data_IF_548951243951
#
_entry.id   IF_548951243951
#
_cell.length_a   1.000
_cell.length_b   1.000
_cell.length_c   1.000
_cell.angle_alpha   90.00
_cell.angle_beta   90.00
_cell.angle_gamma   90.00
#
_symmetry.space_group_name_H-M   'P 1'
#
loop_
_entity.id
_entity.type
_entity.pdbx_description
1 polymer ?
#
# COMPACT_ATOMS: atom_id res chain seq x y z
N UNK A 1 -71.20 44.36 22.00
CA UNK A 1 -71.54 42.43 22.06
C UNK A 1 -70.40 41.81 20.96
N UNK A 2 -69.44 41.06 21.21
CA UNK A 2 -69.48 39.99 22.03
C UNK A 2 -67.34 39.57 22.24
N UNK A 3 -67.12 39.42 23.36
CA UNK A 3 -66.12 38.61 23.37
C UNK A 3 -66.28 36.98 23.43
N UNK A 4 -65.18 36.14 23.09
CA UNK A 4 -64.48 35.27 24.00
C UNK A 4 -63.96 34.00 22.88
N UNK A 5 -62.86 33.63 23.41
CA UNK A 5 -62.25 32.35 23.58
C UNK A 5 -61.95 31.68 21.99
N UNK A 6 -60.88 31.40 21.21
CA UNK A 6 -59.89 30.08 22.04
C UNK A 6 -58.77 30.12 21.14
N UNK A 7 -57.89 30.29 22.71
CA UNK A 7 -56.46 29.99 22.22
C UNK A 7 -56.32 28.46 22.32
N UNK A 8 -56.07 27.52 21.37
CA UNK A 8 -55.38 26.40 21.25
C UNK A 8 -54.37 25.70 20.82
N UNK A 9 -53.45 25.72 20.75
CA UNK A 9 -52.48 24.93 19.80
C UNK A 9 -51.76 25.65 18.56
N UNK A 10 -50.95 26.28 18.54
CA UNK A 10 -49.64 26.31 17.87
C UNK A 10 -48.21 26.39 18.04
N UNK A 11 -48.19 25.21 18.43
CA UNK A 11 -47.04 24.14 19.18
C UNK A 11 -46.92 22.70 18.48
N UNK A 12 -46.52 22.31 17.36
CA UNK A 12 -46.86 21.08 16.51
C UNK A 12 -47.18 21.14 15.18
N UNK A 13 -46.14 22.05 14.38
CA UNK A 13 -45.94 21.20 12.49
C UNK A 13 -44.90 22.74 12.56
N UNK A 14 -43.50 22.04 13.12
CA UNK A 14 -42.04 22.09 12.10
C UNK A 14 -41.33 20.43 12.85
N UNK A 15 -42.16 19.83 12.50
CA UNK A 15 -41.40 18.50 12.22
C UNK A 15 -41.97 17.27 11.16
N UNK A 16 -41.99 17.82 9.91
CA UNK A 16 -41.74 16.62 8.32
C UNK A 16 -41.72 17.56 7.00
N UNK A 17 -41.09 16.70 6.52
CA UNK A 17 -40.37 17.28 5.12
C UNK A 17 -39.04 17.61 6.28
N UNK A 18 -37.93 16.73 6.08
CA UNK A 18 -36.51 16.81 5.87
C UNK A 18 -36.60 15.12 4.93
N UNK A 19 -36.69 15.56 3.70
CA UNK A 19 -36.24 14.36 2.40
C UNK A 19 -35.83 12.83 2.99
N UNK A 20 -36.28 12.09 2.16
CA UNK A 20 -36.27 10.72 1.83
C UNK A 20 -35.57 10.81 0.65
N UNK A 21 -34.29 11.01 0.86
CA UNK A 21 -33.59 10.30 -0.14
C UNK A 21 -32.08 9.74 0.07
N UNK A 22 -32.31 8.00 0.68
CA UNK A 22 -30.94 7.39 0.45
C UNK A 22 -29.80 7.48 1.80
N UNK A 23 -30.33 8.17 2.47
CA UNK A 23 -29.30 7.71 4.16
C UNK A 23 -29.91 6.55 4.60
N UNK A 24 -28.68 5.21 4.47
CA UNK A 24 -28.48 4.01 5.69
C UNK A 24 -28.72 4.73 7.25
N UNK A 25 -29.41 4.04 7.56
CA UNK A 25 -29.33 4.60 8.92
C UNK A 25 -28.21 4.15 9.31
N UNK A 26 -27.64 4.94 10.40
CA UNK A 26 -26.13 5.24 11.56
C UNK A 26 -26.13 3.17 11.54
N UNK A 27 -26.77 2.89 12.22
CA UNK A 27 -26.74 1.30 12.66
C UNK A 27 -27.15 0.28 11.49
N UNK A 28 -27.84 0.16 10.22
CA UNK A 28 -27.26 -0.56 9.24
C UNK A 28 -25.29 -0.65 8.94
N UNK A 29 -25.38 1.02 8.80
CA UNK A 29 -23.98 0.95 8.15
C UNK A 29 -22.83 0.26 9.29
N UNK A 30 -22.62 0.28 10.59
CA UNK A 30 -22.00 -0.24 11.94
C UNK A 30 -22.33 -1.77 12.10
N UNK A 31 -23.49 -2.15 10.93
CA UNK A 31 -23.50 -3.57 10.70
C UNK A 31 -22.77 -4.16 9.72
N UNK A 32 -23.01 -3.21 8.71
CA UNK A 32 -22.76 -3.63 6.91
C UNK A 32 -21.18 -3.64 7.27
N UNK A 33 -20.73 -2.90 7.89
CA UNK A 33 -19.08 -3.10 7.55
C UNK A 33 -18.73 -3.40 9.32
N UNK A 34 -19.57 -4.41 10.18
CA UNK A 34 -18.49 -4.80 11.46
C UNK A 34 -18.64 -4.34 12.72
N UNK A 35 -18.83 -3.08 12.71
CA UNK A 35 -18.65 -2.33 14.13
C UNK A 35 -19.67 -2.68 14.86
N UNK A 36 -21.17 -3.50 14.61
CA UNK A 36 -21.70 -3.76 15.30
C UNK A 36 -22.38 -5.48 14.70
N UNK A 37 -22.81 -6.55 15.44
CA UNK A 37 -22.88 -7.28 15.02
C UNK A 37 -23.92 -7.77 14.42
N UNK A 38 -24.48 -8.27 13.24
CA UNK A 38 -25.76 -8.28 12.32
C UNK A 38 -26.60 -8.77 13.34
N UNK A 39 -27.80 -8.43 13.01
CA UNK A 39 -28.89 -8.63 13.99
C UNK A 39 -30.05 -9.74 12.77
N UNK A 40 -30.59 -10.76 13.10
CA UNK A 40 -31.50 -11.60 12.01
C UNK A 40 -32.50 -11.56 13.08
N UNK A 41 -33.92 -11.51 12.46
CA UNK A 41 -35.11 -12.32 12.48
C UNK A 41 -35.88 -10.73 13.74
N UNK A 42 -36.68 -10.94 14.62
CA UNK A 42 -37.11 -9.88 15.19
C UNK A 42 -35.80 -9.19 16.09
N UNK A 43 -34.91 -9.29 16.34
CA UNK A 43 -33.54 -8.30 16.78
C UNK A 43 -33.75 -6.98 15.79
N UNK A 44 -33.69 -7.15 14.63
CA UNK A 44 -33.47 -5.99 13.65
C UNK A 44 -34.65 -4.91 14.47
N UNK A 45 -35.68 -5.46 15.11
CA UNK A 45 -36.79 -4.55 15.70
C UNK A 45 -36.00 -3.84 16.59
N UNK A 46 -35.34 -4.33 17.16
CA UNK A 46 -34.89 -3.91 18.54
C UNK A 46 -33.54 -2.34 18.20
N UNK A 47 -34.09 -1.54 19.17
CA UNK A 47 -33.05 -0.40 19.44
C UNK A 47 -31.50 -1.22 19.69
N UNK A 48 -30.19 -0.59 19.28
CA UNK A 48 -29.13 -0.31 19.80
C UNK A 48 -28.86 0.22 20.99
N UNK A 49 -28.45 -0.61 22.07
CA UNK A 49 -28.37 0.58 23.14
C UNK A 49 -27.23 1.45 23.34
N UNK A 50 -27.41 3.14 23.61
CA UNK A 50 -26.85 3.71 23.25
C UNK A 50 -25.37 3.42 23.35
N UNK A 51 -24.84 2.92 24.91
CA UNK A 51 -23.72 2.11 25.13
C UNK A 51 -22.86 1.29 23.56
N UNK A 52 -23.45 1.03 23.22
CA UNK A 52 -23.18 -0.03 22.19
C UNK A 52 -22.86 0.82 20.75
N UNK A 53 -23.80 1.63 20.62
CA UNK A 53 -23.63 2.19 19.69
C UNK A 53 -22.62 3.74 19.70
N UNK A 54 -22.03 4.01 21.00
CA UNK A 54 -21.48 4.79 21.29
C UNK A 54 -19.80 4.22 21.01
N UNK A 55 -19.56 2.75 21.63
CA UNK A 55 -18.40 2.03 21.44
C UNK A 55 -18.19 1.76 19.61
N UNK A 56 -19.14 1.45 18.98
CA UNK A 56 -19.05 1.07 17.34
C UNK A 56 -18.88 2.47 16.80
N UNK A 57 -19.03 3.71 17.28
CA UNK A 57 -18.54 5.47 16.88
C UNK A 57 -16.91 5.40 17.45
N UNK A 58 -16.69 4.91 18.28
CA UNK A 58 -15.36 5.19 18.77
C UNK A 58 -14.21 4.25 18.14
N UNK A 59 -14.73 3.04 17.60
CA UNK A 59 -13.82 2.48 16.78
C UNK A 59 -13.88 2.68 15.40
N UNK A 60 -15.14 3.10 14.51
CA UNK A 60 -14.86 3.37 13.81
C UNK A 60 -14.11 4.84 13.68
N UNK A 61 -14.16 5.76 14.70
CA UNK A 61 -13.39 6.89 14.92
C UNK A 61 -11.89 6.58 14.66
N UNK A 62 -11.62 5.78 15.54
CA UNK A 62 -9.75 5.16 15.50
C UNK A 62 -9.77 4.59 14.06
N UNK A 63 -10.48 3.56 13.59
CA UNK A 63 -9.94 3.02 12.28
C UNK A 63 -9.89 4.00 11.26
N UNK A 64 -10.00 4.81 11.23
CA UNK A 64 -10.66 6.19 10.29
C UNK A 64 -9.14 7.47 10.45
N UNK A 65 -8.72 6.81 11.79
CA UNK A 65 -7.73 8.27 12.09
C UNK A 65 -8.83 9.59 12.46
N UNK A 66 -10.00 9.38 12.72
CA UNK A 66 -10.46 10.55 13.60
C UNK A 66 -10.42 10.61 15.04
N UNK A 67 -10.48 12.24 15.48
CA UNK A 67 -10.91 12.06 16.69
C UNK A 67 -11.73 10.99 17.72
N UNK A 68 -11.18 10.40 18.44
CA UNK A 68 -12.32 9.07 19.37
C UNK A 68 -13.03 10.17 19.85
N UNK A 69 -14.25 10.22 20.02
CA UNK A 69 -15.32 11.47 20.78
C UNK A 69 -16.75 10.22 21.17
N UNK A 70 -16.74 8.93 20.57
CA UNK A 70 -17.86 8.46 20.46
C UNK A 70 -18.92 8.93 20.07
N UNK A 71 -19.33 9.68 19.48
CA UNK A 71 -20.37 10.56 18.95
C UNK A 71 -20.46 10.66 17.54
N UNK A 72 -21.50 10.52 17.01
CA UNK A 72 -21.66 10.72 15.45
C UNK A 72 -21.92 11.89 15.22
N UNK A 73 -20.60 12.61 15.30
CA UNK A 73 -20.17 14.10 14.78
C UNK A 73 -20.40 14.59 13.13
N UNK A 74 -20.44 15.44 12.93
CA UNK A 74 -20.33 15.56 11.62
C UNK A 74 -18.93 15.84 10.70
N UNK A 75 -17.81 15.37 11.02
CA UNK A 75 -16.79 14.61 10.66
C UNK A 75 -16.83 13.31 10.45
N UNK A 76 -17.68 12.39 11.39
CA UNK A 76 -18.00 11.16 11.78
C UNK A 76 -19.17 10.88 10.43
N UNK A 77 -20.13 11.40 10.21
CA UNK A 77 -21.20 11.42 9.26
C UNK A 77 -20.66 11.47 7.54
N UNK A 78 -19.64 12.35 7.88
CA UNK A 78 -18.98 12.71 6.65
C UNK A 78 -18.24 11.79 6.19
N UNK A 79 -17.27 10.72 6.97
CA UNK A 79 -16.44 10.06 6.30
C UNK A 79 -17.38 8.78 6.26
N UNK A 80 -18.65 8.45 6.94
CA UNK A 80 -19.05 7.38 6.48
C UNK A 80 -19.92 7.48 5.26
N UNK A 81 -20.11 8.32 5.14
CA UNK A 81 -20.71 8.62 3.42
C UNK A 81 -19.58 8.73 2.42
N UNK A 82 -18.41 8.78 2.68
CA UNK A 82 -17.26 9.13 1.42
C UNK A 82 -17.27 7.21 0.70
N UNK A 83 -17.12 7.56 -0.66
CA UNK A 83 -16.92 6.24 -1.45
C UNK A 83 -15.91 4.85 -0.90
N UNK A 84 -16.67 4.07 -0.98
CA UNK A 84 -15.12 2.94 0.02
C UNK A 84 -15.73 1.40 -0.84
N UNK A 85 -15.04 0.47 0.11
CA UNK A 85 -14.88 -0.75 -0.33
C UNK A 85 -16.14 -1.16 0.34
N UNK A 86 -17.18 -2.49 -0.17
CA UNK A 86 -18.50 -3.17 0.75
C UNK A 86 -17.83 -4.01 1.14
N UNK A 87 -16.40 -4.45 1.64
CA UNK A 87 -15.86 -5.69 2.34
C UNK A 87 -15.88 -4.75 3.94
N UNK A 88 -16.32 -5.90 5.29
CA UNK A 88 -16.24 -5.79 6.15
C UNK A 88 -14.67 -4.98 7.06
N UNK A 89 -14.59 -3.86 7.43
CA UNK A 89 -13.35 -3.63 8.28
C UNK A 89 -13.16 -4.76 9.72
N UNK A 90 -14.26 -4.99 10.21
CA UNK A 90 -14.15 -5.98 11.43
C UNK A 90 -15.07 -6.96 11.30
N UNK A 91 -14.85 -8.43 11.91
CA UNK A 91 -16.01 -9.06 12.37
C UNK A 91 -16.86 -8.62 13.52
N UNK A 92 -18.22 -9.05 13.28
CA UNK A 92 -19.08 -8.75 14.61
C UNK A 92 -18.90 -8.45 15.63
N UNK A 93 -17.86 -9.60 16.21
CA UNK A 93 -17.63 -9.69 17.78
C UNK A 93 -15.91 -8.95 17.76
N UNK A 94 -15.70 -7.76 16.93
CA UNK A 94 -14.69 -6.97 17.18
C UNK A 94 -13.12 -6.98 16.62
N UNK A 95 -12.72 -8.21 16.35
CA UNK A 95 -11.84 -8.00 16.02
C UNK A 95 -11.53 -7.72 14.20
N UNK A 96 -10.47 -7.41 14.16
CA UNK A 96 -10.31 -7.09 12.51
C UNK A 96 -10.65 -7.88 11.56
N UNK A 97 -11.38 -7.65 10.77
CA UNK A 97 -11.91 -8.71 9.87
C UNK A 97 -10.57 -9.33 8.94
N UNK A 98 -10.56 -10.01 9.34
CA UNK A 98 -9.19 -10.83 9.25
C UNK A 98 -9.27 -12.30 8.55
N UNK A 99 -9.81 -12.71 7.79
CA UNK A 99 -10.08 -14.05 6.73
C UNK A 99 -8.57 -14.66 6.06
N UNK A 100 -7.56 -14.64 6.79
CA UNK A 100 -6.51 -14.77 6.38
C UNK A 100 -6.33 -16.07 5.65
N UNK A 101 -6.96 -15.76 4.26
CA UNK A 101 -7.23 -17.57 3.30
C UNK A 101 -6.33 -16.88 2.19
N UNK A 102 -5.70 -18.34 1.34
CA UNK A 102 -4.90 -17.60 0.28
C UNK A 102 -4.93 -18.80 -0.80
N UNK A 103 -4.67 -18.64 -1.85
CA UNK A 103 -4.52 -19.83 -3.33
C UNK A 103 -3.82 -20.57 -2.53
N UNK A 104 -4.20 -21.75 -3.24
CA UNK A 104 -3.07 -23.11 -2.61
C UNK A 104 -2.25 -22.87 -4.43
N UNK A 105 -2.98 -22.49 -4.83
CA UNK A 105 -1.90 -21.99 -6.58
C UNK A 105 -1.41 -20.55 -6.47
N UNK A 106 -0.35 -20.65 -7.26
CA UNK A 106 -0.07 -19.09 -7.43
C UNK A 106 -0.64 -18.99 -9.41
N UNK A 107 -0.95 -19.67 -10.17
CA UNK A 107 -1.59 -19.63 -11.67
C UNK A 107 -2.98 -19.47 -11.33
N UNK A 108 -3.19 -18.03 -11.30
CA UNK A 108 -4.81 -18.05 -11.06
C UNK A 108 -5.29 -17.33 -12.47
N UNK A 109 -6.52 -18.03 -12.63
CA UNK A 109 -7.41 -17.33 -13.79
C UNK A 109 -8.66 -16.73 -13.87
N UNK A 110 -9.20 -16.04 -14.55
CA UNK A 110 -9.99 -14.72 -13.97
C UNK A 110 -10.53 -14.09 -15.68
N UNK A 111 -11.85 -13.80 -15.85
CA UNK A 111 -12.71 -14.03 -16.68
C UNK A 111 -13.67 -12.43 -16.44
N UNK A 112 -14.26 -11.91 -17.45
CA UNK A 112 -15.34 -10.63 -17.00
C UNK A 112 -16.40 -11.49 -17.93
N UNK A 113 -17.60 -11.84 -16.85
CA UNK A 113 -18.39 -11.95 -17.15
C UNK A 113 -19.90 -10.93 -17.67
N UNK A 114 -20.01 -9.79 -16.91
CA UNK A 114 -20.75 -8.85 -17.09
C UNK A 114 -20.00 -7.84 -17.16
N UNK A 115 -19.84 -7.20 -18.69
CA UNK A 115 -18.95 -5.79 -18.41
C UNK A 115 -19.98 -4.65 -18.10
N UNK A 116 -19.45 -3.53 -17.58
CA UNK A 116 -20.17 -2.53 -17.34
C UNK A 116 -20.64 -2.01 -18.43
N UNK A 117 -22.28 -1.16 -18.53
CA UNK A 117 -22.81 -0.55 -19.75
C UNK A 117 -23.53 0.37 -19.60
N UNK A 118 -23.15 1.03 -18.21
CA UNK A 118 -23.48 2.34 -17.82
C UNK A 118 -22.79 3.59 -18.00
N UNK A 119 -21.35 3.13 -18.03
CA UNK A 119 -20.04 3.59 -18.42
C UNK A 119 -19.72 4.19 -19.47
N UNK A 120 -18.92 5.22 -19.85
CA UNK A 120 -18.28 5.59 -21.27
C UNK A 120 -17.10 4.79 -21.96
N UNK A 121 -16.88 3.73 -21.02
CA UNK A 121 -15.45 2.87 -21.32
C UNK A 121 -15.88 1.73 -22.18
N UNK A 122 -15.26 1.85 -23.00
CA UNK A 122 -15.41 0.46 -23.98
C UNK A 122 -14.89 -1.04 -23.38
N UNK A 123 -15.27 -1.75 -23.70
CA UNK A 123 -14.89 -3.31 -23.55
C UNK A 123 -13.49 -3.41 -23.47
N UNK A 124 -12.62 -2.99 -24.40
CA UNK A 124 -11.09 -3.27 -24.23
C UNK A 124 -10.62 -2.41 -23.40
N UNK A 125 -11.09 -1.07 -22.92
CA UNK A 125 -10.82 -0.07 -21.77
C UNK A 125 -11.13 -1.02 -20.10
N UNK A 126 -12.09 -1.08 -20.24
CA UNK A 126 -12.09 -2.24 -19.20
C UNK A 126 -11.50 -3.56 -19.02
N UNK A 127 -11.28 -3.97 -19.61
CA UNK A 127 -10.35 -5.27 -19.24
C UNK A 127 -9.33 -4.72 -19.64
N UNK A 128 -8.53 -3.72 -19.99
CA UNK A 128 -7.19 -2.97 -20.00
C UNK A 128 -6.74 -2.88 -18.55
N UNK A 129 -7.99 -2.46 -18.00
CA UNK A 129 -7.75 -1.50 -16.85
C UNK A 129 -7.87 -3.25 -15.26
N UNK A 130 -8.33 -4.11 -15.83
CA UNK A 130 -8.91 -5.12 -15.44
C UNK A 130 -7.03 -6.07 -15.46
N UNK A 131 -6.80 -5.50 -16.27
CA UNK A 131 -5.09 -6.39 -16.40
C UNK A 131 -4.17 -5.74 -15.75
N UNK A 132 -4.37 -4.24 -15.61
CA UNK A 132 -3.25 -3.53 -14.94
C UNK A 132 -3.53 -3.51 -13.81
N UNK A 133 -4.46 -3.75 -13.10
CA UNK A 133 -4.61 -4.04 -12.05
C UNK A 133 -4.60 -5.05 -11.49
N UNK A 134 -4.76 -6.29 -11.80
CA UNK A 134 -4.16 -7.79 -11.70
C UNK A 134 -2.42 -7.83 -11.51
N UNK A 135 -1.71 -6.92 -12.57
CA UNK A 135 -0.56 -6.64 -12.53
C UNK A 135 -0.12 -5.86 -11.48
N UNK A 136 -0.34 -4.91 -11.00
CA UNK A 136 0.15 -4.47 -9.27
C UNK A 136 0.57 -5.76 -8.65
N UNK A 137 -0.29 -6.51 -8.33
CA UNK A 137 -0.24 -7.70 -7.58
C UNK A 137 0.89 -8.60 -8.26
N UNK A 138 0.75 -8.96 -9.37
CA UNK A 138 1.74 -10.12 -9.93
C UNK A 138 3.11 -9.42 -9.85
N UNK A 139 3.12 -7.95 -10.12
CA UNK A 139 4.59 -7.04 -10.34
C UNK A 139 5.72 -7.58 -9.22
N UNK A 140 4.96 -7.80 -7.85
CA UNK A 140 5.68 -8.02 -6.67
C UNK A 140 5.56 -9.32 -5.81
N UNK A 141 5.08 -10.26 -6.29
CA UNK A 141 4.66 -11.45 -6.45
C UNK A 141 5.34 -12.80 -7.52
N UNK A 142 5.04 -13.82 -7.11
CA UNK A 142 4.91 -14.90 -7.66
C UNK A 142 3.65 -15.51 -8.60
N UNK A 143 2.55 -14.48 -8.29
CA UNK A 143 1.21 -14.81 -8.94
C UNK A 143 1.50 -14.55 -10.46
N UNK A 144 1.02 -15.26 -11.18
CA UNK A 144 0.33 -15.23 -12.95
C UNK A 144 -1.09 -14.85 -12.96
N UNK A 145 -1.92 -14.41 -13.70
CA UNK A 145 -2.95 -13.85 -13.97
C UNK A 145 -3.40 -14.31 -15.56
N UNK A 146 -3.74 -15.46 -15.75
CA UNK A 146 -4.65 -16.01 -17.28
C UNK A 146 -5.97 -15.65 -17.58
N UNK A 147 -6.17 -14.88 -18.37
CA UNK A 147 -7.81 -14.48 -18.80
C UNK A 147 -8.54 -15.89 -19.51
N UNK A 148 -9.10 -15.84 -19.11
CA UNK A 148 -9.99 -17.72 -19.86
C UNK A 148 -11.50 -16.84 -20.40
N UNK A 149 -11.90 -17.21 -21.03
CA UNK A 149 -13.12 -16.84 -21.44
C UNK A 149 -14.63 -16.28 -20.61
N UNK A 150 -14.30 -18.12 -19.89
CA UNK A 150 -15.58 -18.09 -18.79
C UNK A 150 -15.53 -18.25 -17.60
N UNK A 151 -15.40 -18.00 -16.57
CA UNK A 151 -15.52 -18.86 -14.88
C UNK A 151 -14.20 -18.42 -14.91
N UNK A 152 -13.51 -19.41 -13.90
CA UNK A 152 -11.49 -19.11 -14.00
C UNK A 152 -11.69 -19.18 -12.14
N UNK A 153 -10.49 -18.60 -11.17
CA UNK A 153 -10.51 -18.20 -10.04
C UNK A 153 -11.05 -17.12 -9.24
N UNK A 154 -11.19 -16.02 -10.24
CA UNK A 154 -11.57 -14.49 -10.47
C UNK A 154 -12.80 -14.52 -11.59
N UNK A 155 -14.37 -14.51 -11.06
CA UNK A 155 -14.99 -14.28 -11.50
C UNK A 155 -15.88 -12.50 -11.43
N UNK A 156 -14.93 -11.39 -12.70
CA UNK A 156 -15.56 -10.20 -12.72
C UNK A 156 -16.88 -9.98 -13.17
N UNK A 157 -17.84 -8.78 -12.68
CA UNK A 157 -18.61 -8.43 -12.74
C UNK A 157 -19.11 -7.03 -12.54
N UNK A 158 -19.95 -6.71 -12.98
CA UNK A 158 -20.12 -5.11 -13.18
C UNK A 158 -21.90 -5.54 -12.81
N UNK A 159 -22.29 -4.99 -11.76
CA UNK A 159 -23.89 -5.09 -11.58
C UNK A 159 -24.33 -4.33 -10.55
N UNK A 160 -25.98 -4.06 -10.35
CA UNK A 160 -26.26 -3.07 -9.52
C UNK A 160 -27.53 -3.60 -8.16
N UNK A 161 -27.21 -3.06 -7.43
CA UNK A 161 -28.05 -3.03 -6.43
C UNK A 161 -28.31 -4.57 -5.99
N UNK A 162 -29.11 -5.71 -5.33
CA UNK A 162 -29.41 -7.11 -4.99
C UNK A 162 -28.98 -7.79 -6.26
N UNK A 163 -27.93 -8.48 -6.32
CA UNK A 163 -26.89 -9.08 -7.02
C UNK A 163 -27.22 -10.54 -7.00
N UNK A 164 -27.61 -10.83 -5.87
CA UNK A 164 -27.86 -12.85 -5.59
C UNK A 164 -26.86 -12.91 -4.43
N UNK A 165 -26.15 -12.31 -4.28
CA UNK A 165 -25.06 -12.55 -3.29
C UNK A 165 -25.35 -12.26 -1.75
N UNK A 166 -25.92 -11.73 -1.44
CA UNK A 166 -25.74 -11.39 -0.11
C UNK A 166 -25.56 -9.63 0.33
N UNK A 167 -25.20 -8.97 -0.69
CA UNK A 167 -24.34 -7.80 -0.52
C UNK A 167 -24.78 -6.92 -1.72
N UNK A 168 -26.02 -6.57 -1.28
CA UNK A 168 -26.74 -5.77 -2.46
C UNK A 168 -25.80 -4.11 -2.67
N UNK A 169 -25.61 -3.52 -3.83
CA UNK A 169 -25.59 -2.25 -3.63
C UNK A 169 -26.10 -1.37 -3.67
N UNK A 170 -25.65 -0.13 -3.08
CA UNK A 170 -26.53 0.96 -2.63
C UNK A 170 -26.65 2.32 -3.75
N UNK A 171 -25.90 2.01 -4.94
CA UNK A 171 -26.49 2.97 -5.92
C UNK A 171 -25.23 3.82 -5.90
N UNK A 172 -25.30 4.89 -6.71
CA UNK A 172 -23.87 5.87 -6.98
C UNK A 172 -23.21 6.58 -5.35
N UNK A 173 -22.24 6.03 -5.58
CA UNK A 173 -21.18 6.68 -4.51
C UNK A 173 -21.01 5.48 -3.54
N UNK A 174 -21.69 5.49 -2.52
CA UNK A 174 -21.10 4.55 -1.17
C UNK A 174 -20.47 3.14 -1.22
N UNK A 175 -21.33 2.53 -1.63
CA UNK A 175 -20.57 1.18 -1.97
C UNK A 175 -19.68 1.08 -3.84
N UNK A 176 -18.56 0.83 -3.81
CA UNK A 176 -18.25 1.11 -4.59
C UNK A 176 -18.01 -0.67 -5.57
N UNK A 177 -17.82 -1.00 -5.28
CA UNK A 177 -17.21 -2.67 -5.30
C UNK A 177 -17.13 -3.54 -3.73
N UNK A 178 -17.46 -4.80 -3.86
CA UNK A 178 -16.82 -5.66 -3.14
C UNK A 178 -16.63 -6.72 -4.19
N UNK A 179 -15.31 -7.80 -3.27
CA UNK A 179 -14.92 -9.04 -3.51
C UNK A 179 -14.61 -10.18 -2.77
N UNK A 180 -15.13 -11.52 -2.81
CA UNK A 180 -15.36 -12.59 -2.26
C UNK A 180 -13.19 -12.95 -2.16
N UNK A 181 -12.99 -13.18 -0.43
CA UNK A 181 -11.69 -14.08 -0.43
C UNK A 181 -11.78 -15.22 -0.99
N UNK A 182 -10.62 -15.68 -0.89
CA UNK A 182 -9.69 -16.87 -1.59
C UNK A 182 -10.55 -18.34 -1.24
N UNK A 183 -10.99 -18.97 -2.44
CA UNK A 183 -12.16 -20.08 -2.08
C UNK A 183 -13.24 -19.91 -3.28
N UNK A 184 -13.70 -18.49 -3.15
CA UNK A 184 -14.66 -18.07 -4.23
C UNK A 184 -13.37 -16.83 -5.51
N UNK A 185 -13.27 -15.60 -4.75
CA UNK A 185 -12.51 -14.81 -5.37
C UNK A 185 -13.47 -13.84 -6.43
N UNK A 186 -14.99 -14.23 -6.69
CA UNK A 186 -15.50 -13.27 -7.54
C UNK A 186 -15.19 -11.58 -7.03
N UNK A 187 -14.87 -10.92 -7.97
CA UNK A 187 -15.36 -9.20 -7.77
C UNK A 187 -16.56 -8.74 -8.37
N UNK A 188 -17.36 -7.83 -7.61
CA UNK A 188 -18.46 -7.24 -8.30
C UNK A 188 -18.33 -5.83 -8.05
N UNK A 189 -18.61 -5.15 -8.96
CA UNK A 189 -18.75 -3.66 -8.95
C UNK A 189 -19.75 -3.23 -9.49
N UNK A 190 -20.01 -2.06 -8.56
CA UNK A 190 -21.45 -1.48 -8.62
C UNK A 190 -21.53 -0.52 -10.02
N UNK A 191 -22.40 -0.95 -11.10
CA UNK A 191 -22.99 -0.72 -12.21
C UNK A 191 -23.76 0.90 -12.42
N UNK A 192 -24.17 1.08 -11.02
CA UNK A 192 -24.82 2.52 -11.03
C UNK A 192 -23.36 3.46 -10.92
N UNK A 193 -22.23 3.14 -10.38
CA UNK A 193 -20.85 4.04 -10.63
C UNK A 193 -20.81 4.58 -12.03
N UNK A 194 -20.00 6.22 -12.23
CA UNK A 194 -19.41 6.55 -13.19
C UNK A 194 -18.35 6.19 -13.15
N UNK A 195 -18.27 4.91 -13.87
CA UNK A 195 -16.48 4.32 -14.02
C UNK A 195 -15.66 4.85 -15.11
N UNK A 196 -14.66 5.52 -14.70
CA UNK A 196 -13.49 6.64 -15.37
C UNK A 196 -12.24 5.61 -15.42
N UNK A 197 -11.29 6.24 -16.19
CA UNK A 197 -10.05 5.77 -16.24
C UNK A 197 -8.99 7.40 -16.38
N UNK A 198 -8.67 7.30 -15.75
CA UNK A 198 -7.24 8.53 -15.03
C UNK A 198 -7.80 9.62 -15.22
N UNK A 199 -9.15 9.93 -14.51
CA UNK A 199 -9.76 11.57 -14.15
C UNK A 199 -9.87 11.30 -12.96
N UNK A 200 -10.30 12.44 -12.21
CA UNK A 200 -11.28 12.54 -11.51
C UNK A 200 -12.62 12.80 -11.31
N UNK A 201 -12.93 13.21 -12.55
CA UNK A 201 -14.56 12.97 -13.14
C UNK A 201 -15.45 12.14 -12.94
N UNK A 202 -15.12 11.06 -11.56
CA UNK A 202 -15.49 9.86 -11.64
C UNK A 202 -14.67 8.78 -10.84
N UNK A 203 -15.21 7.72 -10.84
CA UNK A 203 -14.53 6.65 -10.02
C UNK A 203 -13.28 5.40 -11.37
N UNK A 204 -12.09 6.07 -10.72
CA UNK A 204 -10.80 5.33 -11.39
C UNK A 204 -11.34 3.69 -11.25
N UNK A 205 -11.75 3.02 -12.33
CA UNK A 205 -11.62 1.82 -12.39
C UNK A 205 -10.24 0.78 -12.03
N UNK A 206 -9.16 1.37 -12.63
CA UNK A 206 -7.82 0.64 -12.26
C UNK A 206 -7.62 0.80 -10.75
N UNK A 207 -7.91 1.24 -10.12
CA UNK A 207 -7.65 1.78 -8.74
C UNK A 207 -8.84 0.48 -7.76
N UNK A 208 -9.81 1.09 -8.13
CA UNK A 208 -10.46 0.04 -7.61
C UNK A 208 -10.85 -1.48 -7.63
N UNK A 209 -10.48 -1.59 -8.63
CA UNK A 209 -10.19 -3.13 -9.15
C UNK A 209 -9.09 -3.86 -8.26
N UNK A 210 -7.81 -2.55 -8.37
CA UNK A 210 -6.59 -3.03 -7.59
C UNK A 210 -6.57 -3.56 -6.12
N UNK A 211 -7.85 -2.41 -5.78
CA UNK A 211 -7.92 -2.75 -4.13
C UNK A 211 -8.75 -4.30 -4.11
N UNK A 212 -9.78 -4.41 -4.59
CA UNK A 212 -10.80 -5.57 -4.98
C UNK A 212 -10.11 -6.54 -5.07
N UNK A 213 -9.09 -7.17 -5.78
CA UNK A 213 -8.40 -7.69 -6.52
C UNK A 213 -7.11 -7.55 -5.20
N UNK A 214 -7.22 -7.13 -4.01
CA UNK A 214 -6.42 -7.88 -3.13
C UNK A 214 -7.12 -8.47 -2.24
N UNK A 215 -8.08 -8.23 -1.60
CA UNK A 215 -9.33 -8.92 -1.28
C UNK A 215 -9.47 -10.55 -2.37
N UNK A 216 -9.67 -10.35 -2.74
CA UNK A 216 -9.84 -11.84 -4.06
C UNK A 216 -8.49 -12.50 -3.33
N UNK A 217 -7.44 -11.91 -3.62
CA UNK A 217 -5.88 -12.75 -3.38
C UNK A 217 -5.50 -12.50 -1.93
N UNK A 218 -6.81 -12.36 -0.76
CA UNK A 218 -6.48 -12.95 0.82
C UNK A 218 -6.23 -11.53 1.17
N UNK A 219 -5.93 -10.43 1.18
CA UNK A 219 -6.15 -9.14 1.93
C UNK A 219 -7.29 -8.48 2.55
N UNK A 220 -7.20 -8.41 3.96
CA UNK A 220 -8.05 -7.16 4.66
C UNK A 220 -7.85 -6.05 4.50
N UNK A 221 -8.79 -5.15 5.02
CA UNK A 221 -8.52 -3.74 4.87
C UNK A 221 -7.82 -3.64 5.80
N UNK A 222 -6.69 -2.22 5.46
CA UNK A 222 -5.64 -1.67 6.21
C UNK A 222 -5.77 -0.19 6.87
N UNK A 223 -5.65 -0.29 7.70
CA UNK A 223 -5.68 1.20 8.90
C UNK A 223 -4.23 2.29 8.33
N UNK A 224 -3.64 1.45 7.64
CA UNK A 224 -2.65 2.50 6.69
C UNK A 224 -3.46 3.20 6.03
N UNK A 225 -3.33 4.77 5.86
CA UNK A 225 -4.26 5.51 5.18
C UNK A 225 -3.73 5.92 3.79
N UNK A 226 -2.64 5.77 3.56
CA UNK A 226 -1.84 5.46 2.12
C UNK A 226 -2.21 4.22 1.54
N UNK A 227 -2.37 3.32 1.73
CA UNK A 227 -2.28 1.80 1.23
C UNK A 227 -3.84 1.78 0.15
N UNK A 228 -3.32 0.70 -0.61
CA UNK A 228 -4.24 0.83 -1.73
C UNK A 228 -4.93 -0.05 -0.83
N UNK A 229 -4.89 -0.96 -0.33
CA UNK A 229 -6.04 -1.94 0.71
C UNK A 229 -6.97 -0.91 2.04
N UNK A 230 -6.51 0.31 1.99
CA UNK A 230 -6.76 1.50 3.42
C UNK A 230 -8.62 1.46 2.42
N UNK A 231 -10.03 1.33 2.84
CA UNK A 231 -11.46 1.08 3.00
C UNK A 231 -11.78 2.50 1.97
N UNK A 232 -11.42 3.22 2.25
CA UNK A 232 -12.04 4.65 1.39
C UNK A 232 -11.35 4.86 0.11
N UNK A 233 -11.89 5.27 -1.10
CA UNK A 233 -11.33 5.68 -2.16
C UNK A 233 -11.03 7.52 -1.97
N UNK A 234 -9.56 6.97 -2.68
CA UNK A 234 -9.11 8.74 -2.67
C UNK A 234 -9.20 8.68 -4.07
N UNK A 235 -10.22 9.32 -4.76
CA UNK A 235 -9.87 9.60 -5.95
C UNK A 235 -8.81 9.17 -7.32
N UNK A 236 -8.56 9.58 -8.46
CA UNK A 236 -7.54 9.35 -9.04
C UNK A 236 -6.26 9.48 -8.68
N UNK A 237 -5.19 8.10 -8.55
CA UNK A 237 -3.71 8.44 -8.38
C UNK A 237 -3.22 8.50 -9.53
N UNK A 238 -2.48 9.52 -9.99
CA UNK A 238 -1.99 9.29 -11.42
C UNK A 238 -0.21 8.29 -11.16
N UNK A 239 -0.10 7.84 -11.77
CA UNK A 239 1.35 6.67 -11.67
C UNK A 239 1.11 6.01 -10.64
N UNK A 240 -0.16 5.15 -9.93
CA UNK A 240 -0.68 4.70 -9.12
C UNK A 240 0.76 3.49 -8.66
N UNK A 241 1.12 3.59 -7.82
CA UNK A 241 2.11 2.28 -7.19
C UNK A 241 1.45 1.63 -5.83
N UNK A 242 1.74 0.82 -5.47
CA UNK A 242 1.04 -0.47 -4.25
C UNK A 242 2.12 0.18 -3.31
N UNK A 243 1.56 0.68 -2.02
CA UNK A 243 2.05 1.11 -0.45
C UNK A 243 3.39 -0.20 -0.26
N UNK A 244 3.97 0.20 0.67
CA UNK A 244 4.38 -0.54 1.29
C UNK A 244 3.63 -1.92 2.30
N UNK A 245 3.05 -1.40 2.58
CA UNK A 245 2.08 -2.02 3.49
C UNK A 245 1.38 -3.18 2.64
N UNK A 246 0.80 -2.93 1.45
CA UNK A 246 0.27 -3.30 0.31
C UNK A 246 1.26 -4.50 0.07
N UNK A 247 2.74 -4.14 -0.14
CA UNK A 247 3.53 -5.01 -0.79
C UNK A 247 3.80 -6.39 0.76
N UNK A 248 4.30 -5.82 1.57
CA UNK A 248 4.29 -6.34 3.08
C UNK A 248 3.16 -7.82 2.72
N UNK A 249 2.17 -7.16 2.83
CA UNK A 249 0.72 -8.02 2.99
C UNK A 249 0.18 -9.08 1.93
N UNK A 250 1.12 -8.88 0.82
CA UNK A 250 0.75 -9.70 -0.44
C UNK A 250 1.74 -10.71 -0.32
N UNK A 251 3.07 -9.76 -0.28
CA UNK A 251 4.19 -10.77 -0.17
C UNK A 251 4.31 -11.87 1.04
N UNK A 252 3.35 -11.73 2.15
CA UNK A 252 3.83 -12.53 3.50
C UNK A 252 2.39 -13.77 3.25
N UNK A 253 1.75 -13.55 1.98
CA UNK A 253 0.68 -14.67 1.68
C UNK A 253 1.85 -15.73 0.41
N UNK A 254 2.41 -15.11 -0.87
CA UNK A 254 2.55 -15.28 -2.08
C UNK A 254 4.06 -15.33 -2.01
N UNK A 255 4.51 -14.81 -1.22
CA UNK A 255 6.03 -14.45 -1.05
C UNK A 255 6.38 -13.49 -2.36
N UNK A 256 7.76 -12.88 -2.71
CA UNK A 256 8.20 -12.05 -3.57
C UNK A 256 8.22 -12.48 -5.36
N UNK A 257 8.50 -11.93 -6.03
CA UNK A 257 8.65 -12.41 -7.26
C UNK A 257 9.87 -12.43 -7.47
N UNK A 258 10.01 -13.77 -8.23
CA UNK A 258 11.18 -14.85 -8.04
C UNK A 258 11.90 -13.71 -9.70
N UNK A 259 12.75 -13.59 -9.68
CA UNK A 259 13.86 -13.04 -11.06
C UNK A 259 13.67 -14.34 -11.88
N UNK A 260 13.22 -14.77 -12.91
CA UNK A 260 13.64 -16.22 -13.38
C UNK A 260 14.96 -15.97 -14.47
N UNK A 261 15.95 -15.98 -13.13
CA UNK A 261 17.72 -16.07 -13.80
C UNK A 261 17.27 -17.42 -15.15
N UNK A 262 17.34 -17.18 -15.85
CA UNK A 262 17.54 -18.29 -17.39
C UNK A 262 18.92 -18.92 -16.89
N UNK A 263 18.45 -20.12 -16.94
CA UNK A 263 19.77 -21.30 -16.10
C UNK A 263 20.74 -20.92 -17.74
N UNK A 264 21.99 -19.69 -17.30
CA UNK A 264 23.20 -20.18 -17.47
C UNK A 264 24.08 -21.66 -17.79
N UNK A 265 23.93 -22.31 -18.34
CA UNK A 265 24.23 -23.57 -18.45
C UNK A 265 25.93 -23.54 -18.51
N UNK A 266 25.97 -23.93 -16.86
CA UNK A 266 27.52 -23.84 -16.25
C UNK A 266 27.57 -25.33 -15.99
N UNK A 267 29.03 -25.53 -16.59
CA UNK A 267 29.38 -27.35 -16.08
C UNK A 267 29.48 -27.97 -15.00
N UNK A 268 28.84 -28.81 -14.80
CA UNK A 268 28.66 -30.10 -13.53
C UNK A 268 29.99 -30.03 -13.03
N UNK A 269 29.98 -29.33 -11.90
CA UNK A 269 31.18 -29.41 -11.06
C UNK A 269 30.96 -29.86 -9.25
N UNK A 270 31.50 -31.29 -8.78
CA UNK A 270 30.89 -32.22 -8.30
C UNK A 270 30.44 -31.75 -6.69
N UNK A 271 29.40 -32.17 -6.25
CA UNK A 271 29.03 -31.96 -5.12
C UNK A 271 30.16 -32.12 -3.87
N UNK A 272 30.14 -30.97 -2.90
CA UNK A 272 30.58 -31.21 -1.81
C UNK A 272 29.76 -30.94 -0.79
N UNK A 273 29.44 -31.92 0.51
CA UNK A 273 28.13 -31.42 1.30
C UNK A 273 29.17 -31.24 2.54
N UNK A 274 28.85 -29.64 3.01
CA UNK A 274 29.30 -29.10 4.28
C UNK A 274 27.72 -28.46 4.93
N UNK A 275 27.89 -29.30 6.15
CA UNK A 275 27.21 -29.01 7.47
C UNK A 275 27.47 -27.95 8.23
N UNK A 276 26.91 -26.57 8.08
CA UNK A 276 27.30 -25.53 8.43
C UNK A 276 25.81 -25.06 9.25
N UNK A 277 25.48 -24.29 10.34
CA UNK A 277 24.49 -24.05 11.75
C UNK A 277 23.67 -22.75 11.34
N UNK A 278 22.72 -23.13 12.02
CA UNK A 278 21.65 -22.23 11.77
C UNK A 278 22.31 -20.52 12.13
N UNK A 279 21.48 -19.72 11.31
CA UNK A 279 21.16 -18.45 11.40
C UNK A 279 21.55 -17.44 10.24
N UNK A 280 20.63 -17.42 9.01
CA UNK A 280 20.39 -16.25 8.72
C UNK A 280 19.03 -16.68 7.61
N UNK A 281 18.04 -16.35 7.66
CA UNK A 281 16.80 -16.64 7.10
C UNK A 281 16.33 -15.34 6.99
N UNK A 282 16.56 -14.28 6.48
CA UNK A 282 15.95 -12.92 6.21
C UNK A 282 15.91 -12.57 4.44
N UNK A 283 14.68 -12.21 4.18
CA UNK A 283 14.58 -12.37 3.21
C UNK A 283 14.59 -10.98 2.18
N UNK A 284 15.26 -11.00 0.96
CA UNK A 284 15.50 -9.74 0.05
C UNK A 284 16.29 -8.71 0.87
N UNK A 285 17.54 -8.78 0.71
CA UNK A 285 18.36 -7.94 1.43
C UNK A 285 18.48 -7.25 -0.26
N UNK A 286 18.24 -6.14 -0.57
CA UNK A 286 18.28 -5.28 -2.12
C UNK A 286 19.81 -4.74 -1.58
N UNK A 287 21.06 -4.81 -1.79
CA UNK A 287 21.91 -3.94 -1.57
C UNK A 287 21.93 -2.62 -2.03
N UNK A 288 21.84 -1.60 -1.45
CA UNK A 288 21.66 -0.05 -2.12
C UNK A 288 23.00 0.87 -2.42
N UNK A 289 24.32 0.44 -1.41
CA UNK A 289 25.46 0.68 -1.61
C UNK A 289 26.45 -0.39 -1.01
N UNK A 290 27.72 -0.36 -1.70
CA UNK A 290 28.74 -0.81 -1.21
C UNK A 290 29.74 0.26 -1.22
N UNK A 291 30.41 0.05 0.11
CA UNK A 291 31.92 0.72 0.10
C UNK A 291 32.82 -0.13 0.14
N UNK A 292 33.79 0.41 -0.56
CA UNK A 292 35.33 -0.13 -0.36
C UNK A 292 36.33 0.56 0.45
N UNK A 293 36.67 0.41 1.17
CA UNK A 293 37.52 1.28 2.11
C UNK A 293 38.92 0.61 2.23
N UNK A 294 40.12 1.50 1.52
CA UNK A 294 41.43 0.58 0.68
C UNK A 294 41.06 -1.25 0.20
N UNK A 295 40.50 -0.89 -0.70
CA UNK A 295 40.02 -1.67 -1.45
C UNK A 295 39.13 -3.04 -0.93
N UNK A 296 38.93 -3.04 0.26
CA UNK A 296 38.27 -4.10 1.40
C UNK A 296 37.01 -3.31 1.55
N UNK A 297 35.54 -4.42 1.59
CA UNK A 297 34.34 -4.07 1.80
C UNK A 297 34.23 -3.89 3.38
N UNK A 298 33.88 -2.33 3.37
CA UNK A 298 33.56 -2.07 5.02
C UNK A 298 32.18 -1.90 5.15
N UNK A 299 31.54 -1.33 4.22
CA UNK A 299 30.04 -1.19 4.65
C UNK A 299 28.96 -2.14 3.23
N UNK A 300 27.99 -2.48 3.74
CA UNK A 300 27.10 -2.90 2.54
C UNK A 300 25.83 -2.63 3.29
N UNK A 301 25.18 -1.15 2.45
CA UNK A 301 23.71 -1.05 2.80
C UNK A 301 23.02 -1.51 2.19
N UNK A 302 21.84 -2.18 3.16
CA UNK A 302 20.79 -2.82 2.73
C UNK A 302 19.20 -2.35 2.32
N UNK A 303 18.37 -2.00 1.93
CA UNK A 303 17.34 -1.48 1.52
C UNK A 303 17.09 -0.06 2.10
N UNK A 304 18.07 0.33 1.78
CA UNK A 304 18.67 1.47 1.81
C UNK A 304 18.42 2.00 3.72
N UNK A 305 18.15 1.32 4.57
CA UNK A 305 17.68 1.50 5.82
C UNK A 305 18.75 0.44 7.15
N UNK A 306 18.97 0.12 6.04
CA UNK A 306 20.39 -0.71 7.47
C UNK A 306 21.57 -0.82 6.49
N UNK A 307 22.57 -1.15 7.23
CA UNK A 307 24.46 -1.36 6.98
C UNK A 307 24.68 -2.42 8.05
N UNK A 308 25.63 -3.38 7.42
CA UNK A 308 26.40 -4.59 7.57
C UNK A 308 27.74 -4.22 7.59
N UNK A 309 28.08 -3.94 8.95
CA UNK A 309 29.81 -3.36 9.05
C UNK A 309 31.04 -4.77 8.83
N UNK A 310 32.01 -4.43 7.91
CA UNK A 310 33.04 -5.46 8.07
C UNK A 310 32.88 -5.63 9.67
N UNK A 311 32.88 -4.70 11.07
CA UNK A 311 33.51 -5.16 12.36
C UNK A 311 32.42 -6.07 12.80
N UNK A 312 31.05 -5.55 12.85
CA UNK A 312 30.39 -6.28 13.69
C UNK A 312 29.62 -7.60 12.64
N UNK A 313 29.51 -7.71 11.90
CA UNK A 313 28.93 -8.77 10.44
C UNK A 313 27.53 -8.95 10.76
N UNK A 314 27.24 -7.87 11.49
CA UNK A 314 25.59 -7.64 12.20
C UNK A 314 25.09 -6.90 10.99
N UNK A 315 23.28 -6.77 10.97
CA UNK A 315 22.88 -5.76 10.01
C UNK A 315 22.01 -5.17 10.88
N UNK A 316 22.48 -3.64 11.27
CA UNK A 316 22.45 -2.53 12.49
C UNK A 316 21.61 -1.41 11.16
N UNK A 317 21.12 -1.02 11.95
CA UNK A 317 20.60 0.79 11.33
C UNK A 317 21.38 1.56 10.89
N UNK A 318 21.52 2.21 9.82
CA UNK A 318 22.04 3.13 9.56
C UNK A 318 22.90 4.29 10.60
N UNK A 319 21.68 4.66 11.24
CA UNK A 319 21.92 5.80 12.46
C UNK A 319 22.58 5.28 14.02
N UNK A 320 22.79 3.53 13.71
CA UNK A 320 23.05 2.93 14.94
C UNK A 320 24.93 2.95 14.54
N UNK A 321 25.28 3.02 13.51
CA UNK A 321 26.67 3.06 12.93
C UNK A 321 27.37 4.06 12.29
N UNK A 322 26.13 4.96 12.08
CA UNK A 322 26.94 6.43 11.35
C UNK A 322 25.60 7.58 12.12
N UNK A 323 25.81 7.79 13.24
CA UNK A 323 24.96 8.67 14.49
C UNK A 323 24.48 9.80 13.92
N UNK A 324 25.20 10.55 13.22
CA UNK A 324 25.00 11.71 12.59
C UNK A 324 24.17 11.75 10.70
N UNK A 325 23.94 10.34 10.36
CA UNK A 325 23.71 10.19 9.21
C UNK A 325 22.87 9.99 8.66
N UNK A 326 22.13 10.09 7.64
CA UNK A 326 20.75 10.24 7.18
C UNK A 326 19.95 9.10 7.44
N UNK A 327 18.71 8.70 7.29
CA UNK A 327 17.77 7.65 7.32
C UNK A 327 17.83 6.66 6.51
N UNK A 328 17.75 7.21 4.95
CA UNK A 328 18.17 6.26 4.09
C UNK A 328 19.36 6.36 3.25
N UNK A 329 20.08 5.45 2.97
CA UNK A 329 21.35 5.60 1.89
C UNK A 329 20.95 4.95 0.66
N UNK A 330 20.91 5.49 -0.29
CA UNK A 330 20.45 5.18 -1.75
C UNK A 330 22.36 5.21 -2.43
N UNK A 331 23.22 5.76 -2.59
CA UNK A 331 24.72 5.58 -2.91
C UNK A 331 25.50 5.84 -1.81
N UNK A 332 26.90 5.47 -1.82
CA UNK A 332 27.96 5.60 -0.53
C UNK A 332 28.88 5.44 -0.98
N UNK A 333 30.06 6.17 -0.90
CA UNK A 333 31.35 6.02 -1.24
C UNK A 333 32.36 6.83 -0.68
N UNK A 334 33.56 6.05 -0.38
CA UNK A 334 34.68 6.57 0.31
C UNK A 334 35.88 7.05 -0.14
N UNK A 335 36.07 8.27 -0.14
CA UNK A 335 37.26 8.80 -0.49
C UNK A 335 38.21 8.89 -0.10
N UNK A 336 39.08 8.45 -0.87
CA UNK A 336 40.89 8.42 0.14
C UNK A 336 42.06 9.43 0.25
N UNK A 337 40.91 10.79 -0.59
CA UNK A 337 41.78 12.01 -0.54
C UNK A 337 41.35 12.78 1.07
N UNK A 338 40.23 12.40 1.51
CA UNK A 338 39.54 12.95 2.87
C UNK A 338 39.75 12.16 3.76
N UNK A 339 39.70 10.61 3.60
CA UNK A 339 39.92 9.58 4.71
C UNK A 339 38.51 9.26 4.92
N UNK A 340 37.19 9.70 4.22
CA UNK A 340 35.77 9.73 4.64
C UNK A 340 34.92 8.66 3.98
N UNK A 341 33.45 8.59 5.07
CA UNK A 341 32.53 7.48 3.63
C UNK A 341 31.69 9.25 3.48
N UNK A 342 31.17 9.12 2.15
CA UNK A 342 30.25 10.04 1.82
C UNK A 342 28.99 9.26 1.22
N UNK A 343 27.74 9.49 1.98
CA UNK A 343 26.15 8.81 2.24
C UNK A 343 26.02 9.98 1.73
N UNK A 344 24.59 9.29 0.20
CA UNK A 344 24.28 10.21 -0.64
C UNK A 344 22.89 9.95 -0.74
N UNK A 345 21.90 10.42 -0.60
CA UNK A 345 20.27 10.45 0.02
C UNK A 345 19.50 11.41 -0.68
N UNK A 346 18.42 11.06 -1.56
CA UNK A 346 17.37 12.26 -1.53
C UNK A 346 16.66 11.51 -3.14
N UNK A 347 15.85 12.44 -3.40
CA UNK A 347 14.36 11.45 -4.35
C UNK A 347 14.74 11.88 -6.04
N UNK A 348 15.84 12.32 -6.14
CA UNK A 348 16.16 12.85 -7.89
C UNK A 348 17.66 12.92 -8.07
N UNK A 349 18.00 12.24 -9.56
CA UNK A 349 19.50 12.78 -9.74
C UNK A 349 19.64 14.54 -9.54
N UNK A 350 19.25 15.82 -9.54
CA UNK A 350 19.72 17.25 -9.02
C UNK A 350 19.26 16.97 -7.65
N UNK A 351 18.76 16.29 -6.64
CA UNK A 351 19.12 16.65 -5.51
C UNK A 351 19.49 15.40 -4.39
N UNK A 352 20.78 15.16 -4.87
CA UNK A 352 21.71 13.93 -4.03
C UNK A 352 22.60 14.65 -3.14
N UNK A 353 21.37 14.91 -1.54
CA UNK A 353 22.99 15.37 -0.33
C UNK A 353 23.56 14.74 -0.40
N UNK A 354 25.13 14.99 -0.01
CA UNK A 354 26.49 14.07 0.46
C UNK A 354 26.57 14.75 1.74
N UNK A 355 26.63 13.61 2.62
CA UNK A 355 26.85 14.10 3.87
C UNK A 355 28.35 13.16 4.32
N UNK A 356 28.96 13.91 4.54
CA UNK A 356 30.44 12.70 5.18
C UNK A 356 30.07 12.33 6.33
N UNK A 357 30.69 11.50 6.46
CA UNK A 357 30.33 10.73 7.87
C UNK A 357 31.96 9.80 8.26
N UNK A 358 32.70 10.46 9.72
CA UNK A 358 34.19 9.37 10.01
C UNK A 358 33.51 8.08 10.34
N UNK A 359 33.69 6.90 10.08
CA UNK A 359 33.97 5.59 10.58
C UNK A 359 34.89 5.39 11.53
N UNK A 360 35.03 5.17 12.82
CA UNK A 360 35.87 4.29 13.60
C UNK A 360 36.74 3.27 12.29
N UNK A 361 37.95 3.60 12.46
CA UNK A 361 39.36 2.35 12.33
C UNK A 361 39.32 1.08 12.83
N UNK A 362 39.65 0.07 12.11
CA UNK A 362 40.01 -1.74 13.56
C UNK A 362 40.86 -2.03 12.90
N UNK A 363 41.96 -2.21 13.45
CA UNK A 363 43.02 -3.14 13.85
C UNK A 363 42.90 -4.60 13.10
N UNK A 364 43.73 -5.23 12.56
CA UNK A 364 44.21 -6.59 12.56
C UNK A 364 44.29 -6.95 10.87
N UNK A 365 45.08 -7.83 11.22
CA UNK A 365 46.34 -8.59 10.44
C UNK A 365 45.67 -9.48 9.31
N UNK A 366 46.30 -9.08 8.06
CA UNK A 366 46.73 -10.76 7.00
C UNK A 366 45.82 -12.12 6.89
N UNK A 367 45.21 -11.66 5.62
CA UNK A 367 45.32 -13.01 4.64
C UNK A 367 44.61 -12.37 3.51
N UNK A 368 45.44 -13.60 2.19
CA UNK A 368 45.86 -12.48 1.13
C UNK A 368 45.01 -12.45 0.06
N UNK A 369 45.05 -11.19 -1.06
CA UNK A 369 44.96 -11.52 -2.41
C UNK A 369 43.82 -12.39 -3.10
N UNK A 370 43.10 -11.92 -3.67
CA UNK A 370 43.21 -11.38 -5.40
C UNK A 370 42.31 -10.76 -5.80
N UNK A 371 42.59 -9.55 -6.74
CA UNK A 371 41.69 -8.86 -7.88
C UNK A 371 41.84 -7.56 -7.35
N UNK A 372 43.22 -6.83 -7.98
CA UNK A 372 43.46 -6.12 -9.17
C UNK A 372 42.54 -5.42 -9.93
N UNK A 373 41.79 -4.47 -10.80
CA UNK A 373 43.02 -3.19 -10.39
C UNK A 373 41.49 -1.93 -11.32
N UNK A 374 41.40 -1.24 -10.90
CA UNK A 374 40.52 -0.07 -11.44
C UNK A 374 40.42 1.46 -10.66
N UNK A 375 41.45 2.12 -11.54
CA UNK A 375 42.03 3.54 -10.82
C UNK A 375 40.66 4.67 -10.92
N UNK A 376 40.27 5.09 -9.66
CA UNK A 376 40.36 6.79 -9.52
C UNK A 376 38.71 7.59 -10.16
N UNK A 377 38.21 7.36 -9.86
CA UNK A 377 36.87 8.77 -10.51
C UNK A 377 35.59 8.34 -9.28
N UNK A 378 34.92 9.41 -8.64
CA UNK A 378 33.77 8.99 -8.27
C UNK A 378 32.84 9.24 -9.35
N UNK A 379 32.21 8.74 -9.61
CA UNK A 379 31.01 8.57 -10.82
C UNK A 379 29.36 8.57 -9.91
N UNK A 380 29.00 9.68 -10.03
CA UNK A 380 27.29 9.54 -9.29
C UNK A 380 26.82 9.00 -10.71
N UNK A 381 25.99 8.01 -10.72
CA UNK A 381 25.18 7.63 -11.79
C UNK A 381 23.21 7.80 -11.34
N UNK A 382 22.85 8.61 -11.79
CA UNK A 382 21.38 9.13 -11.63
C UNK A 382 20.56 9.08 -13.45
N UNK A 383 19.65 8.00 -13.18
CA UNK A 383 18.73 7.91 -14.73
C UNK A 383 19.70 8.49 -15.62
N UNK A 384 20.69 7.18 -16.03
CA UNK A 384 21.44 7.81 -17.09
C UNK A 384 22.36 8.13 -17.44
N UNK A 385 22.46 9.60 -16.73
CA UNK A 385 23.43 10.03 -16.87
C UNK A 385 24.51 9.94 -15.60
N UNK A 386 25.61 10.61 -16.08
CA UNK A 386 26.87 10.23 -15.59
C UNK A 386 27.61 11.55 -14.89
N UNK A 387 27.60 12.03 -13.81
CA UNK A 387 28.65 12.81 -13.35
C UNK A 387 29.80 12.52 -12.46
N UNK A 388 30.99 13.54 -13.23
CA UNK A 388 32.21 13.53 -12.13
C UNK A 388 32.04 14.31 -11.59
N UNK A 389 32.67 13.92 -9.99
CA UNK A 389 33.02 15.12 -9.20
C UNK A 389 34.48 15.05 -8.13
N UNK A 390 34.44 15.72 -8.04
CA UNK A 390 36.09 15.81 -6.94
C UNK A 390 35.62 16.33 -5.51
N UNK A 391 35.58 15.37 -4.63
CA UNK A 391 35.69 15.64 -2.83
C UNK A 391 36.73 15.77 -2.38
N UNK A 392 36.80 16.67 -2.38
CA UNK A 392 37.93 17.53 -1.10
C UNK A 392 37.19 18.19 0.01
N UNK A 393 38.52 18.19 1.21
CA UNK A 393 38.14 18.78 2.26
C UNK A 393 37.85 20.31 2.09
N UNK A 394 37.06 20.87 1.51
CA UNK A 394 36.40 22.33 1.10
C UNK A 394 35.27 22.21 2.19
N UNK A 395 35.12 22.80 3.25
CA UNK A 395 33.92 22.65 3.31
C UNK A 395 32.79 23.65 2.59
N UNK A 396 31.51 23.19 1.91
CA UNK A 396 30.72 23.75 1.07
C UNK A 396 29.50 23.25 2.51
N UNK A 397 29.19 24.36 2.95
CA UNK A 397 27.81 24.10 3.78
C UNK A 397 26.75 24.31 2.29
N UNK A 398 25.79 23.66 1.77
CA UNK A 398 24.81 24.56 1.42
C UNK A 398 23.94 24.59 2.21
N UNK A 399 23.41 25.99 2.61
CA UNK A 399 22.43 26.86 2.96
C UNK A 399 21.44 26.80 2.38
N UNK A 400 20.47 25.83 3.25
CA UNK A 400 19.17 25.02 2.87
C UNK A 400 17.99 26.19 2.43
N UNK A 401 18.38 27.67 2.50
CA UNK A 401 17.39 28.55 1.92
C UNK A 401 17.60 29.41 1.10
N UNK A 402 18.38 29.18 -0.17
CA UNK A 402 18.88 29.57 -1.34
C UNK A 402 18.82 28.50 -2.68
N UNK A 403 17.83 29.47 -3.64
CA UNK A 403 17.61 28.44 -4.69
C UNK A 403 19.35 27.98 -5.30
N UNK A 404 19.32 27.00 -5.73
CA UNK A 404 20.24 26.08 -6.12
C UNK A 404 21.01 26.73 -7.80
N UNK A 405 22.05 26.33 -7.51
CA UNK A 405 22.70 26.82 -8.74
C UNK A 405 22.93 25.83 -10.02
N UNK A 406 22.63 26.32 -10.96
CA UNK A 406 22.25 25.89 -12.43
C UNK A 406 23.54 24.96 -12.53
N UNK A 407 23.99 23.61 -12.24
CA UNK A 407 24.68 22.94 -12.89
C UNK A 407 24.50 22.70 -14.72
N UNK A 408 25.25 23.34 -15.21
CA UNK A 408 25.16 23.30 -17.13
C UNK A 408 25.84 21.68 -17.40
N UNK A 409 24.87 21.40 -18.21
CA UNK A 409 24.59 19.92 -18.88
C UNK A 409 26.14 19.69 -19.20
#
# INVERSE_FOLDING_TARGET
MVRNTRLTRLIGFMLLVTTSLGEKSTQQFFEQFGYLPERSGSDRTQAVSPETLEKAVSKFQEFNGLKVTGILDDMTKKKMFEPRCGVKDFSGDGAAFRKITKWKKNDLTWSVRDFSRTTRLTRLQQLNAIRKALNHWSSVTQLTFREVPHGGDIVIRFVAGDHGDGNSFDGPGSVLAHAFFPSNGDTHFDDSEKWTLKTNDGIDLEIVAAHEFGHALGLAHSQVSSALMAPYYKGYIPDFKLDNDDIRGIQSLYGVRRRVTRPTTRPTTTRHREYGTGYCRYRYNKISALVRVLGRIDYVFVDQEYVISSKTARMDRIRSVFERGPLRVEAAVYSKETNKVYLAYGTYASHFLLVSVTGQRPCWSNALKSFTQMTWLSVLIACNLYYRMRLSNRQSFVDVNKPSPVIKR
#
